data_IF_753785035770
#
_entry.id   IF_753785035770
#
_cell.length_a   1.000
_cell.length_b   1.000
_cell.length_c   1.000
_cell.angle_alpha   90.00
_cell.angle_beta   90.00
_cell.angle_gamma   90.00
#
_symmetry.space_group_name_H-M   'P 1'
#
loop_
_entity.id
_entity.type
_entity.pdbx_description
1 polymer ?
#
# COMPACT_ATOMS: atom_id res chain seq x y z
N UNK A 1 83.77 -4.92 -38.08
CA UNK A 1 83.03 -5.99 -38.07
C UNK A 1 82.47 -6.06 -36.46
N UNK A 2 81.21 -5.32 -35.91
CA UNK A 2 80.05 -5.78 -35.30
C UNK A 2 78.84 -4.82 -34.67
N UNK A 3 78.12 -4.64 -35.41
CA UNK A 3 76.92 -4.00 -35.33
C UNK A 3 75.61 -5.21 -34.84
N UNK A 4 75.59 -5.97 -34.53
CA UNK A 4 74.52 -6.77 -34.33
C UNK A 4 74.10 -7.30 -32.78
N UNK A 5 75.18 -6.52 -31.59
CA UNK A 5 74.41 -7.06 -29.83
C UNK A 5 73.47 -5.98 -29.76
N UNK A 6 72.76 -5.05 -30.33
CA UNK A 6 72.10 -3.94 -29.87
C UNK A 6 70.41 -4.22 -30.07
N UNK A 7 70.24 -5.29 -30.90
CA UNK A 7 69.07 -5.60 -31.42
C UNK A 7 67.90 -6.45 -30.12
N UNK A 8 68.87 -7.41 -29.60
CA UNK A 8 68.40 -8.56 -29.03
C UNK A 8 67.56 -7.84 -27.17
N UNK A 9 67.39 -6.42 -27.04
CA UNK A 9 66.92 -5.86 -25.69
C UNK A 9 65.76 -5.19 -26.25
N UNK A 10 65.50 -4.69 -27.73
CA UNK A 10 64.44 -4.13 -28.15
C UNK A 10 63.19 -4.70 -28.47
N UNK A 11 63.86 -5.89 -28.91
CA UNK A 11 62.55 -6.73 -29.06
C UNK A 11 61.69 -7.70 -27.79
N UNK A 12 62.89 -7.64 -26.55
CA UNK A 12 62.31 -8.24 -25.22
C UNK A 12 61.75 -7.24 -24.32
N UNK A 13 61.40 -5.98 -24.80
CA UNK A 13 60.90 -4.83 -24.52
C UNK A 13 59.39 -4.66 -25.06
N UNK A 14 59.49 -5.01 -26.30
CA UNK A 14 58.25 -4.94 -27.35
C UNK A 14 57.47 -6.15 -26.69
N UNK A 15 58.04 -7.66 -26.69
CA UNK A 15 57.37 -8.60 -26.18
C UNK A 15 56.63 -8.57 -24.59
N UNK A 16 57.06 -7.79 -23.75
CA UNK A 16 57.08 -7.53 -22.56
C UNK A 16 55.70 -6.78 -22.64
N UNK A 17 55.71 -5.64 -23.11
CA UNK A 17 54.75 -4.66 -23.57
C UNK A 17 52.96 -5.34 -23.89
N UNK A 18 53.46 -6.05 -25.20
CA UNK A 18 52.61 -6.85 -25.91
C UNK A 18 51.81 -7.94 -24.76
N UNK A 19 52.36 -8.68 -23.99
CA UNK A 19 52.28 -9.53 -22.78
C UNK A 19 51.59 -8.05 -21.87
N UNK A 20 51.71 -7.63 -21.49
CA UNK A 20 51.09 -6.38 -20.14
C UNK A 20 49.75 -5.75 -20.85
N UNK A 21 49.72 -5.46 -21.85
CA UNK A 21 48.83 -4.76 -22.49
C UNK A 21 47.85 -6.04 -23.09
N UNK A 22 47.96 -7.51 -23.36
CA UNK A 22 47.16 -8.26 -23.43
C UNK A 22 46.58 -8.83 -22.35
N UNK A 23 47.27 -9.11 -20.68
CA UNK A 23 46.66 -9.09 -19.13
C UNK A 23 45.97 -8.05 -19.15
N UNK A 24 45.73 -6.76 -19.48
CA UNK A 24 45.30 -5.87 -18.88
C UNK A 24 44.06 -5.98 -19.85
N UNK A 25 43.97 -6.05 -21.34
CA UNK A 25 42.55 -6.25 -22.01
C UNK A 25 42.21 -7.22 -21.36
N UNK A 26 42.61 -8.19 -20.65
CA UNK A 26 41.64 -9.53 -20.32
C UNK A 26 41.31 -9.16 -19.04
N UNK A 27 41.71 -8.54 -18.10
CA UNK A 27 41.82 -8.51 -17.00
C UNK A 27 40.11 -7.12 -17.25
N UNK A 28 40.50 -6.33 -18.06
CA UNK A 28 39.11 -5.10 -18.03
C UNK A 28 38.45 -5.77 -18.93
N UNK A 29 38.08 -6.91 -19.65
CA UNK A 29 36.97 -7.71 -19.95
C UNK A 29 36.32 -8.26 -18.74
N UNK A 30 36.89 -9.48 -17.74
CA UNK A 30 36.69 -9.81 -16.95
C UNK A 30 36.22 -8.93 -16.15
N UNK A 31 36.21 -7.91 -15.55
CA UNK A 31 35.87 -6.94 -14.86
C UNK A 31 34.31 -6.33 -15.28
N UNK A 32 34.48 -6.50 -16.63
CA UNK A 32 33.14 -6.07 -17.53
C UNK A 32 32.41 -7.20 -17.31
N UNK A 33 32.64 -8.26 -16.97
CA UNK A 33 31.65 -9.58 -17.11
C UNK A 33 31.34 -9.66 -15.72
N UNK A 34 31.79 -9.30 -14.76
CA UNK A 34 31.48 -9.67 -13.17
C UNK A 34 29.79 -8.81 -12.82
N UNK A 35 29.55 -7.75 -12.91
CA UNK A 35 28.26 -6.70 -12.85
C UNK A 35 27.04 -7.44 -13.59
N UNK A 36 27.02 -8.06 -14.28
CA UNK A 36 26.31 -8.70 -15.32
C UNK A 36 24.90 -9.80 -14.12
N UNK A 37 26.25 -10.96 -13.25
CA UNK A 37 25.36 -11.89 -12.74
C UNK A 37 25.07 -11.15 -11.02
N UNK A 38 24.92 -10.32 -10.78
CA UNK A 38 24.69 -9.47 -9.21
C UNK A 38 23.22 -9.70 -9.58
N UNK A 39 22.65 -10.35 -8.36
CA UNK A 39 21.12 -10.31 -8.19
C UNK A 39 20.69 -8.93 -7.86
N UNK A 40 20.04 -8.59 -8.89
CA UNK A 40 19.15 -6.77 -8.78
C UNK A 40 18.11 -6.70 -8.04
N UNK A 41 18.40 -5.99 -6.72
CA UNK A 41 17.10 -6.25 -5.99
C UNK A 41 15.41 -6.05 -6.72
N UNK A 42 14.94 -7.05 -6.27
CA UNK A 42 13.34 -6.55 -6.48
C UNK A 42 12.35 -5.58 -5.76
N UNK A 43 11.47 -5.48 -6.10
CA UNK A 43 11.01 -4.40 -5.98
C UNK A 43 10.08 -4.84 -4.69
N UNK A 44 9.52 -6.29 -4.21
CA UNK A 44 9.09 -6.75 -3.10
C UNK A 44 10.52 -6.37 -2.34
N UNK A 45 11.36 -7.00 -2.39
CA UNK A 45 12.91 -7.10 -1.20
C UNK A 45 12.96 -5.51 -1.34
N UNK A 46 13.07 -4.65 -1.68
CA UNK A 46 13.04 -2.77 -1.89
C UNK A 46 11.81 -2.72 -0.31
N UNK A 47 10.78 -2.73 -0.81
CA UNK A 47 9.69 -2.62 -0.10
C UNK A 47 9.47 -3.24 1.10
N UNK A 48 10.40 -4.56 1.65
CA UNK A 48 10.27 -4.59 2.59
C UNK A 48 11.03 -3.92 3.70
N UNK A 49 12.40 -3.77 3.16
CA UNK A 49 13.41 -2.58 4.06
C UNK A 49 12.78 -1.58 3.98
N UNK A 50 12.22 -1.21 3.20
CA UNK A 50 11.96 0.04 3.29
C UNK A 50 10.55 0.23 4.00
N UNK A 51 9.74 -0.69 4.63
CA UNK A 51 8.30 -0.48 4.82
C UNK A 51 7.37 -0.16 3.92
N UNK A 52 7.74 -0.14 2.59
CA UNK A 52 6.86 0.44 1.50
C UNK A 52 5.93 -0.54 0.90
N UNK A 53 4.67 -0.41 0.83
CA UNK A 53 3.30 -1.71 0.32
C UNK A 53 3.53 -1.00 -1.08
N UNK A 54 3.61 -1.57 -2.15
CA UNK A 54 3.25 -1.00 -3.30
C UNK A 54 2.48 -2.48 -3.59
N UNK A 55 1.30 -1.91 -3.95
CA UNK A 55 -0.09 -2.08 -4.45
C UNK A 55 -0.83 -2.07 -6.12
N UNK A 56 -0.80 -2.87 -6.61
CA UNK A 56 -1.50 -3.04 -8.23
C UNK A 56 -3.18 -2.28 -7.80
N UNK A 57 -3.17 -1.12 -8.18
CA UNK A 57 -5.00 -1.08 -8.18
C UNK A 57 -5.83 -1.57 -8.85
N UNK A 58 -5.67 -2.39 -9.83
CA UNK A 58 -6.23 -2.75 -11.18
C UNK A 58 -6.77 -1.32 -12.09
N UNK A 59 -7.50 -0.53 -11.56
CA UNK A 59 -8.32 0.64 -12.45
C UNK A 59 -7.97 2.29 -11.71
N UNK A 60 -8.17 3.16 -12.40
CA UNK A 60 -8.10 4.19 -11.38
C UNK A 60 -9.64 4.29 -10.87
N UNK A 61 -9.04 5.32 -10.08
CA UNK A 61 -10.64 5.08 -9.08
C UNK A 61 -11.30 6.19 -9.53
N UNK A 62 -12.86 6.40 -9.51
CA UNK A 62 -13.79 6.98 -10.02
C UNK A 62 -14.17 7.99 -8.76
N UNK A 63 -14.32 7.44 -7.52
CA UNK A 63 -14.49 8.10 -6.52
C UNK A 63 -14.08 8.22 -5.21
N UNK A 64 -13.63 9.06 -4.35
CA UNK A 64 -12.92 8.70 -2.97
C UNK A 64 -13.81 9.11 -1.98
N UNK A 65 -15.10 10.15 -2.52
CA UNK A 65 -16.40 9.66 -0.96
C UNK A 65 -16.69 8.79 -0.43
N UNK A 66 -16.62 8.49 0.06
CA UNK A 66 -17.39 6.79 0.71
C UNK A 66 -18.87 6.89 0.40
N UNK A 67 -19.45 7.88 0.63
CA UNK A 67 -20.60 7.60 0.41
C UNK A 67 -21.16 7.24 -1.05
N UNK A 68 -20.14 7.61 -2.15
CA UNK A 68 -20.94 7.70 -3.38
C UNK A 68 -19.81 6.67 -4.32
N UNK A 69 -18.78 6.08 -3.83
CA UNK A 69 -18.12 5.15 -4.51
C UNK A 69 -18.71 4.03 -4.49
N UNK A 70 -18.69 3.30 -5.62
CA UNK A 70 -19.42 2.08 -6.03
C UNK A 70 -18.70 1.18 -6.69
N UNK A 71 -16.99 1.35 -6.83
CA UNK A 71 -16.39 0.27 -7.98
C UNK A 71 -15.31 -0.46 -6.92
N UNK A 72 -14.91 -1.58 -7.35
CA UNK A 72 -13.78 -2.15 -6.34
C UNK A 72 -12.33 -1.20 -6.50
N UNK A 73 -11.98 -0.70 -7.13
CA UNK A 73 -11.11 0.11 -7.19
C UNK A 73 -10.71 1.11 -6.39
N UNK A 74 -12.40 1.85 -5.85
CA UNK A 74 -12.13 3.02 -4.98
C UNK A 74 -11.80 2.32 -4.01
N UNK A 75 -13.05 1.13 -3.85
CA UNK A 75 -12.97 0.51 -2.57
C UNK A 75 -11.80 0.11 -2.04
N UNK A 76 -10.61 -0.63 -2.66
CA UNK A 76 -9.60 -0.85 -2.25
C UNK A 76 -8.89 0.25 -1.42
N UNK A 77 -9.00 1.38 -2.33
CA UNK A 77 -8.63 2.74 -1.65
C UNK A 77 -8.61 3.39 -0.44
N UNK A 78 -10.36 3.35 -0.12
CA UNK A 78 -11.25 3.44 0.50
C UNK A 78 -11.06 2.80 2.17
N UNK A 79 -10.76 1.62 1.99
CA UNK A 79 -9.99 0.69 2.85
C UNK A 79 -8.98 0.93 3.49
N UNK A 80 -7.84 1.94 3.03
CA UNK A 80 -6.81 2.04 3.38
C UNK A 80 -7.17 3.38 3.61
N UNK A 81 -7.85 4.18 3.74
CA UNK A 81 -7.88 5.61 4.45
C UNK A 81 -9.26 5.67 5.19
N UNK A 82 -9.91 4.72 5.19
CA UNK A 82 -11.19 4.81 6.52
C UNK A 82 -11.60 3.33 7.08
N UNK A 83 -11.67 3.78 8.34
CA UNK A 83 -12.18 2.76 8.90
C UNK A 83 -13.87 2.58 9.62
N UNK A 84 -14.43 1.40 9.29
CA UNK A 84 -15.71 1.45 9.92
C UNK A 84 -16.08 1.01 11.24
N UNK A 85 -17.14 0.88 11.77
CA UNK A 85 -17.48 0.80 12.97
C UNK A 85 -16.98 -1.09 13.51
N UNK A 86 -17.17 -2.15 12.80
CA UNK A 86 -16.41 -2.97 12.63
C UNK A 86 -15.44 -3.40 11.19
N UNK A 87 -14.60 -4.74 11.50
CA UNK A 87 -14.13 -4.98 10.08
C UNK A 87 -14.32 -6.36 9.75
N UNK A 88 -13.71 -7.19 8.91
CA UNK A 88 -13.73 -8.43 8.49
C UNK A 88 -12.42 -8.82 8.92
N UNK A 89 -12.83 -9.69 10.21
CA UNK A 89 -11.48 -10.93 10.13
C UNK A 89 -11.07 -11.73 9.16
N UNK A 90 -9.87 -11.65 8.76
CA UNK A 90 -9.33 -12.27 7.76
C UNK A 90 -8.93 -14.02 8.04
N UNK A 91 -9.20 -14.64 9.39
CA UNK A 91 -9.18 -15.62 9.48
C UNK A 91 -10.34 -16.45 9.37
N UNK A 92 -11.68 -15.63 9.92
CA UNK A 92 -12.95 -16.31 10.27
C UNK A 92 -13.59 -16.07 9.32
N UNK A 93 -13.51 -14.57 8.88
CA UNK A 93 -14.52 -13.75 8.01
C UNK A 93 -15.61 -13.21 8.88
N UNK A 94 -15.41 -13.16 10.44
CA UNK A 94 -16.30 -12.85 11.22
C UNK A 94 -16.23 -11.23 11.42
N UNK A 95 -17.06 -10.51 11.86
CA UNK A 95 -16.90 -8.98 12.25
C UNK A 95 -16.33 -8.92 13.47
N UNK A 96 -15.19 -7.94 13.16
CA UNK A 96 -13.94 -8.15 14.46
C UNK A 96 -13.79 -6.52 14.89
N UNK A 97 -13.46 -5.87 15.90
CA UNK A 97 -13.42 -4.93 16.36
C UNK A 97 -12.16 -3.88 15.57
N UNK A 98 -13.00 -2.72 15.01
CA UNK A 98 -12.08 -1.08 14.48
C UNK A 98 -12.55 -0.07 14.98
N UNK A 99 -13.32 0.96 14.56
CA UNK A 99 -13.68 1.77 15.57
C UNK A 99 -14.07 1.91 17.00
N UNK A 100 -14.96 0.58 16.26
CA UNK A 100 -15.90 0.27 17.73
C UNK A 100 -14.81 -0.97 18.92
N UNK A 101 -15.06 -0.74 19.73
CA UNK A 101 -14.00 -1.46 20.63
C UNK A 101 -14.67 -3.16 20.54
N UNK A 102 -16.41 -3.04 21.16
CA UNK A 102 -16.76 -4.37 21.30
C UNK A 102 -18.71 -3.40 20.47
N UNK A 103 -19.28 -4.30 20.96
CA UNK A 103 -20.81 -4.09 20.57
C UNK A 103 -21.84 -5.05 21.61
N UNK A 104 -22.75 -4.77 21.07
CA UNK A 104 -24.34 -5.74 21.79
C UNK A 104 -24.88 -5.24 21.00
N UNK A 105 -25.99 -6.68 20.92
CA UNK A 105 -27.31 -6.45 20.04
C UNK A 105 -28.07 -6.96 21.40
N UNK A 106 -29.30 -6.38 21.13
CA UNK A 106 -30.95 -6.88 21.91
C UNK A 106 -30.70 -7.70 22.04
N UNK A 107 -31.93 -8.83 22.96
CA UNK A 107 -32.45 -9.87 22.56
C UNK A 107 -33.28 -9.62 21.38
N UNK A 108 -33.96 -8.90 20.90
CA UNK A 108 -34.97 -9.27 20.07
C UNK A 108 -34.18 -8.81 18.64
N UNK A 109 -32.86 -8.78 18.73
CA UNK A 109 -31.97 -8.62 17.40
C UNK A 109 -32.05 -6.95 16.78
N UNK A 110 -33.13 -6.18 17.29
CA UNK A 110 -33.60 -4.72 16.90
C UNK A 110 -32.56 -3.64 17.42
N UNK A 111 -31.60 -4.02 17.96
CA UNK A 111 -31.31 -2.49 18.69
C UNK A 111 -29.31 -3.33 18.38
N UNK A 112 -28.63 -2.61 17.76
CA UNK A 112 -27.02 -3.10 18.19
C UNK A 112 -26.51 -1.78 19.29
N UNK A 113 -25.43 -1.57 19.82
CA UNK A 113 -25.33 -0.87 20.83
C UNK A 113 -23.52 -0.94 20.41
N UNK A 114 -22.88 -0.22 19.68
CA UNK A 114 -21.44 0.05 19.35
C UNK A 114 -20.58 1.20 20.46
N UNK A 115 -19.59 0.27 21.21
CA UNK A 115 -19.02 1.37 22.02
C UNK A 115 -17.22 1.22 21.51
N UNK A 116 -17.36 2.70 21.14
CA UNK A 116 -16.48 3.82 20.68
C UNK A 116 -15.09 3.37 21.64
N UNK A 117 -13.62 2.88 20.49
CA UNK A 117 -12.21 3.41 20.94
C UNK A 117 -12.16 4.68 21.76
N UNK A 118 -11.60 4.96 22.61
CA UNK A 118 -11.37 6.01 23.25
C UNK A 118 -10.00 7.16 22.02
N UNK A 119 -10.26 8.19 22.23
CA UNK A 119 -9.44 8.95 21.57
C UNK A 119 -9.07 8.99 19.89
N UNK A 120 -10.25 8.64 19.28
CA UNK A 120 -10.37 8.44 17.87
C UNK A 120 -10.22 9.89 17.26
N UNK A 121 -9.29 9.72 16.12
CA UNK A 121 -8.78 11.02 15.43
C UNK A 121 -9.48 11.15 14.18
N UNK A 122 -9.74 12.26 13.22
CA UNK A 122 -9.13 12.31 11.82
C UNK A 122 -7.84 12.61 11.53
N UNK A 123 -7.44 12.58 10.60
CA UNK A 123 -5.87 12.63 9.69
C UNK A 123 -5.60 14.24 10.14
N UNK A 124 -6.59 15.04 9.98
CA UNK A 124 -6.71 16.33 10.68
C UNK A 124 -6.30 16.78 12.09
N UNK A 125 -6.27 15.75 12.61
CA UNK A 125 -6.43 16.04 14.29
C UNK A 125 -7.55 15.85 15.25
N UNK A 126 -8.70 16.47 14.47
CA UNK A 126 -10.25 16.64 15.06
C UNK A 126 -10.41 15.53 15.36
N UNK A 127 -11.23 15.41 16.51
CA UNK A 127 -12.02 14.35 17.48
C UNK A 127 -13.08 13.62 16.88
N UNK A 128 -13.02 12.14 17.04
CA UNK A 128 -14.40 11.73 15.80
C UNK A 128 -14.91 10.94 16.88
N UNK A 129 -15.82 10.82 16.84
CA UNK A 129 -17.00 10.03 17.89
C UNK A 129 -18.38 9.31 17.20
N UNK A 130 -19.74 9.19 18.18
CA UNK A 130 -20.42 8.66 17.40
C UNK A 130 -21.44 9.61 16.44
N UNK A 131 -21.38 11.32 16.77
CA UNK A 131 -22.08 11.85 15.85
C UNK A 131 -21.90 11.67 14.17
N UNK A 132 -20.10 11.49 14.08
CA UNK A 132 -19.63 11.42 12.51
C UNK A 132 -20.17 10.22 11.99
N UNK A 133 -20.17 9.26 12.58
CA UNK A 133 -20.96 7.73 11.67
C UNK A 133 -22.63 8.51 12.16
N UNK A 134 -23.68 9.07 12.63
CA UNK A 134 -24.72 9.39 12.45
C UNK A 134 -24.63 9.84 11.16
N UNK A 135 -23.92 10.97 11.40
CA UNK A 135 -23.83 11.76 10.46
C UNK A 135 -23.68 11.54 8.80
N UNK A 136 -22.47 10.54 8.61
CA UNK A 136 -22.33 9.56 7.53
C UNK A 136 -23.37 8.59 7.02
N UNK A 137 -24.47 7.94 8.10
CA UNK A 137 -25.59 7.38 7.86
C UNK A 137 -26.52 8.32 6.97
N UNK A 138 -27.04 9.14 8.07
CA UNK A 138 -27.69 10.30 7.38
C UNK A 138 -27.18 11.03 6.03
N UNK A 139 -25.90 11.41 5.73
CA UNK A 139 -25.95 11.56 4.35
C UNK A 139 -25.57 10.76 3.09
N UNK A 140 -25.50 9.70 3.58
CA UNK A 140 -25.65 8.54 2.49
C UNK A 140 -27.28 8.11 2.41
N UNK A 141 -27.75 8.38 3.25
CA UNK A 141 -29.38 8.26 3.07
C UNK A 141 -30.16 9.41 2.38
N UNK A 142 -29.54 10.55 2.21
CA UNK A 142 -29.34 12.08 1.60
C UNK A 142 -30.17 11.50 0.13
N UNK A 143 -31.14 11.73 -0.55
CA UNK A 143 -31.42 11.70 -1.91
C UNK A 143 -30.76 12.16 -3.24
N UNK A 144 -30.17 13.28 -2.88
CA UNK A 144 -29.43 14.45 -3.21
C UNK A 144 -28.23 14.08 -3.62
N UNK A 145 -27.38 13.13 -2.81
CA UNK A 145 -26.38 12.54 -2.67
C UNK A 145 -26.14 11.62 -4.04
N UNK A 146 -27.29 10.97 -4.37
CA UNK A 146 -27.13 10.02 -4.93
C UNK A 146 -26.16 8.51 -4.84
N UNK A 147 -26.26 8.36 -3.74
CA UNK A 147 -25.53 7.22 -3.17
C UNK A 147 -26.10 5.77 -3.58
N UNK A 148 -25.53 5.06 -4.58
CA UNK A 148 -25.72 3.89 -4.93
C UNK A 148 -26.11 2.65 -3.92
N UNK A 149 -25.54 2.51 -2.99
CA UNK A 149 -25.38 1.93 -1.68
C UNK A 149 -26.22 2.21 -0.59
N UNK A 150 -27.12 3.42 -0.40
CA UNK A 150 -27.94 3.78 0.19
C UNK A 150 -29.00 2.68 0.70
N UNK A 151 -29.03 1.30 -0.18
CA UNK A 151 -29.83 0.27 -0.06
C UNK A 151 -29.30 -0.07 1.43
N UNK A 152 -28.11 -0.13 1.35
CA UNK A 152 -27.32 -1.09 2.62
C UNK A 152 -28.27 -0.74 4.48
N UNK A 153 -28.39 0.85 4.36
CA UNK A 153 -28.71 1.57 5.41
C UNK A 153 -30.23 1.51 5.74
N UNK A 154 -31.47 0.98 4.44
CA UNK A 154 -32.76 0.78 4.77
C UNK A 154 -33.15 -0.43 5.82
N UNK A 155 -32.68 -1.31 6.19
CA UNK A 155 -32.71 -2.04 7.56
C UNK A 155 -32.87 -0.98 8.79
N UNK A 156 -31.84 -0.12 8.83
CA UNK A 156 -31.93 1.10 10.15
C UNK A 156 -32.76 1.81 10.26
N UNK A 157 -33.53 1.50 11.56
CA UNK A 157 -34.76 2.46 11.70
C UNK A 157 -34.10 4.42 11.86
N UNK A 158 -34.83 5.33 10.81
CA UNK A 158 -34.66 6.24 11.22
C UNK A 158 -34.96 6.68 12.75
N UNK A 159 -34.21 7.45 13.04
CA UNK A 159 -34.01 8.17 14.59
C UNK A 159 -35.77 8.76 14.58
N UNK A 160 -36.47 8.46 15.80
CA UNK A 160 -37.68 8.98 15.95
C UNK A 160 -37.48 10.43 16.22
N UNK A 161 -38.25 11.54 15.69
CA UNK A 161 -37.71 12.75 15.37
C UNK A 161 -37.88 12.98 16.95
N UNK A 162 -36.41 13.40 17.50
CA UNK A 162 -36.20 13.99 18.80
C UNK A 162 -35.60 12.80 19.79
N UNK A 163 -34.87 11.99 19.16
CA UNK A 163 -34.08 10.85 20.03
C UNK A 163 -32.55 10.67 19.43
N UNK A 164 -31.43 10.85 19.34
CA UNK A 164 -30.44 10.73 19.27
C UNK A 164 -30.18 9.66 20.61
N UNK A 165 -30.01 8.21 20.57
CA UNK A 165 -29.31 7.57 21.13
C UNK A 165 -28.54 6.87 20.82
#
# INVERSE_FOLDING_TARGET
MNRRQSDSGQWGAVTRLLRFVFHCSLFTVYCLLIPGCAKRETAVEAGIRTQTLVLGNFAEPTDLDPAVASTLADNEILLALFEGLTRIDEKTSQPAPAAAERWGVSPDGLICTFHLRPNLRWSNGDSFGATDFVFSFERMLTPAVGAEYSYMLWPIKAPATGSVR
#
